data_IF_865863112871
#
_entry.id   IF_865863112871
#
_cell.length_a   1.000
_cell.length_b   1.000
_cell.length_c   1.000
_cell.angle_alpha   90.00
_cell.angle_beta   90.00
_cell.angle_gamma   90.00
#
_symmetry.space_group_name_H-M   'P 1'
#
loop_
_entity.id
_entity.type
_entity.pdbx_description
1 polymer ?
#
# COMPACT_ATOMS: atom_id res chain seq x y z
N UNK A 1 -0.08 -30.19 16.08
CA UNK A 1 0.27 -29.49 15.96
C UNK A 1 -0.52 -28.41 14.89
N UNK A 2 -0.96 -27.37 16.22
CA UNK A 2 -2.51 -26.47 15.80
C UNK A 2 -1.51 -25.07 14.83
N UNK A 3 -1.61 -25.24 13.98
CA UNK A 3 -0.98 -23.50 13.24
C UNK A 3 -1.62 -22.91 12.34
N UNK A 4 -2.90 -23.39 12.41
CA UNK A 4 -3.64 -23.00 11.55
C UNK A 4 -4.67 -21.41 12.22
N UNK A 5 -4.34 -20.91 13.16
CA UNK A 5 -5.42 -20.01 13.34
C UNK A 5 -4.71 -18.59 13.96
N UNK A 6 -3.43 -19.04 14.59
CA UNK A 6 -2.29 -18.02 14.40
C UNK A 6 -1.64 -16.91 13.07
N UNK A 7 -2.26 -17.47 12.51
CA UNK A 7 -1.74 -16.58 11.06
C UNK A 7 -2.76 -16.05 10.20
N UNK A 8 -3.89 -16.69 10.41
CA UNK A 8 -5.23 -15.82 9.82
C UNK A 8 -5.51 -14.71 10.68
N UNK A 9 -5.55 -13.59 9.32
CA UNK A 9 -5.95 -12.06 9.84
C UNK A 9 -7.50 -12.45 10.04
N UNK A 10 -7.59 -11.75 11.66
CA UNK A 10 -9.12 -11.59 11.74
C UNK A 10 -10.18 -10.86 10.91
N UNK A 11 -11.38 -11.85 10.49
CA UNK A 11 -12.41 -11.18 9.47
C UNK A 11 -12.48 -9.83 9.54
N UNK A 12 -13.24 -9.43 10.79
CA UNK A 12 -13.08 -8.21 11.35
C UNK A 12 -12.34 -7.41 11.04
N UNK A 13 -11.10 -7.12 11.21
CA UNK A 13 -9.87 -6.76 10.81
C UNK A 13 -9.65 -6.56 9.27
N UNK A 14 -10.16 -7.54 8.49
CA UNK A 14 -9.58 -7.30 6.69
C UNK A 14 -10.70 -6.66 6.44
N UNK A 15 -11.95 -7.22 6.95
CA UNK A 15 -13.28 -6.55 6.55
C UNK A 15 -12.51 -4.54 6.66
N UNK A 16 -12.65 -4.01 7.99
CA UNK A 16 -12.27 -3.13 8.32
C UNK A 16 -11.41 -2.03 7.31
N UNK A 17 -10.11 -2.98 7.32
CA UNK A 17 -9.20 -2.43 6.77
C UNK A 17 -9.48 -2.26 4.82
N UNK A 18 -10.21 -3.07 4.56
CA UNK A 18 -10.69 -3.12 3.37
C UNK A 18 -11.08 -2.27 2.71
N UNK A 19 -12.62 -1.69 3.76
CA UNK A 19 -13.18 -0.77 3.85
C UNK A 19 -12.50 0.34 3.70
N UNK A 20 -11.98 0.61 4.87
CA UNK A 20 -10.81 1.88 5.07
C UNK A 20 -10.03 2.50 3.69
N UNK A 21 -9.22 1.10 2.76
CA UNK A 21 -8.59 1.76 1.73
C UNK A 21 -9.58 1.38 0.63
N UNK A 22 -10.64 0.63 0.40
CA UNK A 22 -11.22 1.30 -0.21
C UNK A 22 -12.31 2.62 -0.27
N UNK A 23 -12.75 2.74 0.47
CA UNK A 23 -13.23 4.51 0.92
C UNK A 23 -12.39 5.34 0.62
N UNK A 24 -10.99 5.52 0.76
CA UNK A 24 -9.76 6.13 0.49
C UNK A 24 -9.54 6.33 -1.05
N UNK A 25 -9.48 5.28 -1.22
CA UNK A 25 -8.90 4.87 -2.52
C UNK A 25 -10.50 5.49 -3.88
N UNK A 26 -11.70 5.63 -3.19
CA UNK A 26 -12.92 6.15 -3.54
C UNK A 26 -12.51 7.57 -3.87
N UNK A 27 -12.23 8.04 -2.65
CA UNK A 27 -12.79 9.48 -2.39
C UNK A 27 -11.28 10.23 -3.36
N UNK A 28 -9.89 9.48 -3.69
CA UNK A 28 -8.82 9.86 -4.22
C UNK A 28 -9.36 10.13 -5.67
N UNK A 29 -10.07 9.02 -6.13
CA UNK A 29 -10.03 9.25 -7.54
C UNK A 29 -11.22 9.78 -7.82
N UNK A 30 -12.40 10.13 -7.09
CA UNK A 30 -13.64 11.29 -7.18
C UNK A 30 -13.54 12.44 -7.11
N UNK A 31 -12.26 13.08 -6.04
CA UNK A 31 -12.28 14.43 -5.67
C UNK A 31 -10.81 15.21 -5.97
N UNK A 32 -9.69 14.00 -6.53
CA UNK A 32 -8.73 14.53 -6.68
C UNK A 32 -8.62 14.06 -8.00
N UNK A 33 -8.26 14.78 -9.29
CA UNK A 33 -8.06 14.63 -10.92
C UNK A 33 -7.13 15.28 -11.07
N UNK A 34 -6.24 15.90 -10.35
CA UNK A 34 -4.94 16.39 -9.71
C UNK A 34 -3.62 15.78 -9.65
N UNK A 35 -2.92 15.23 -10.24
CA UNK A 35 -1.36 14.84 -10.66
C UNK A 35 -0.60 15.60 -9.04
N UNK A 36 -0.21 15.00 -7.84
CA UNK A 36 1.21 15.54 -7.46
C UNK A 36 2.32 15.39 -8.05
N UNK A 37 3.40 16.37 -7.99
CA UNK A 37 4.50 16.42 -8.71
C UNK A 37 5.13 15.16 -8.22
N UNK A 38 5.22 14.62 -7.72
CA UNK A 38 5.69 13.43 -7.71
C UNK A 38 5.13 12.05 -8.37
N UNK A 39 3.79 12.39 -8.16
CA UNK A 39 2.52 11.40 -9.51
C UNK A 39 3.43 11.62 -10.90
N UNK A 40 3.27 12.60 -10.97
CA UNK A 40 3.57 13.26 -12.30
C UNK A 40 4.90 12.62 -12.68
N UNK A 41 6.42 12.81 -11.79
CA UNK A 41 7.45 12.83 -12.05
C UNK A 41 7.51 10.35 -11.94
N UNK A 42 6.57 10.03 -11.15
CA UNK A 42 7.19 8.60 -11.09
C UNK A 42 5.87 7.91 -12.72
N UNK A 43 4.98 8.66 -13.13
CA UNK A 43 4.32 8.64 -14.56
C UNK A 43 5.30 8.30 -15.91
N UNK A 44 6.06 9.81 -15.59
CA UNK A 44 7.37 9.92 -16.40
C UNK A 44 8.26 8.51 -16.40
N UNK A 45 9.02 8.46 -15.27
CA UNK A 45 9.47 7.65 -14.97
C UNK A 45 9.47 5.57 -15.28
N UNK A 46 8.24 5.54 -15.13
CA UNK A 46 7.78 4.24 -15.50
C UNK A 46 7.39 4.13 -16.56
N UNK A 47 7.86 4.70 -17.54
CA UNK A 47 7.27 4.72 -18.80
C UNK A 47 8.60 3.65 -19.82
N UNK A 48 9.16 3.57 -19.36
CA UNK A 48 10.22 3.27 -19.69
C UNK A 48 11.17 2.29 -18.46
N UNK A 49 11.41 0.70 -18.66
CA UNK A 49 11.95 -0.26 -17.87
C UNK A 49 13.22 -0.24 -17.89
N UNK A 50 13.77 0.68 -16.96
CA UNK A 50 14.98 1.44 -16.84
C UNK A 50 16.12 0.38 -15.70
N UNK A 51 17.20 0.30 -15.41
CA UNK A 51 17.83 -0.57 -14.35
C UNK A 51 18.19 0.59 -13.44
N UNK A 52 18.18 2.06 -13.59
CA UNK A 52 18.20 2.81 -12.90
C UNK A 52 17.79 3.87 -13.35
N UNK A 53 17.24 5.23 -12.51
CA UNK A 53 16.26 6.71 -12.61
C UNK A 53 17.35 7.60 -12.21
N UNK A 54 17.37 8.61 -13.31
CA UNK A 54 17.82 9.99 -12.57
C UNK A 54 17.79 10.62 -11.60
N UNK A 55 17.24 10.23 -10.75
CA UNK A 55 16.27 10.27 -9.38
C UNK A 55 17.18 9.94 -7.87
N UNK A 56 17.01 9.95 -7.22
CA UNK A 56 17.64 8.74 -6.27
C UNK A 56 16.40 7.63 -5.70
N UNK A 57 15.71 7.20 -6.38
CA UNK A 57 14.27 6.30 -5.82
C UNK A 57 14.65 5.38 -6.57
N UNK A 58 14.86 4.23 -5.28
CA UNK A 58 14.60 2.65 -6.02
C UNK A 58 13.86 2.45 -7.44
N UNK A 59 14.48 1.46 -8.17
CA UNK A 59 13.86 1.37 -9.73
C UNK A 59 12.63 0.67 -9.31
N UNK A 60 12.60 -0.18 -8.22
CA UNK A 60 11.59 -1.23 -8.03
C UNK A 60 9.62 -0.85 -8.38
N UNK A 61 9.88 0.48 -7.17
CA UNK A 61 8.68 0.95 -7.75
C UNK A 61 8.03 1.50 -9.08
N UNK A 62 9.03 2.12 -9.80
CA UNK A 62 8.42 2.67 -11.25
C UNK A 62 8.33 1.25 -12.14
N UNK A 63 9.51 0.08 -11.79
CA UNK A 63 9.05 -1.27 -12.59
C UNK A 63 7.63 -1.75 -11.92
N UNK A 64 7.15 -2.00 -10.88
CA UNK A 64 5.85 -1.81 -10.85
C UNK A 64 4.78 -1.52 -11.36
N UNK A 65 5.15 0.04 -11.35
CA UNK A 65 4.47 0.95 -11.96
C UNK A 65 3.87 0.68 -13.72
N UNK A 66 5.19 0.53 -14.34
CA UNK A 66 5.64 -0.29 -15.31
C UNK A 66 4.44 -1.06 -15.50
N UNK A 67 4.67 -2.13 -14.98
CA UNK A 67 3.72 -3.26 -15.44
C UNK A 67 2.63 -3.14 -14.85
N UNK A 68 1.52 -2.10 -13.77
CA UNK A 68 0.53 -2.10 -13.75
C UNK A 68 -0.06 -1.01 -15.06
N UNK A 69 0.82 -0.27 -15.59
CA UNK A 69 0.61 0.57 -17.41
C UNK A 69 0.45 -0.16 -18.28
N UNK A 70 0.99 -1.49 -18.51
CA UNK A 70 0.34 -2.36 -19.22
C UNK A 70 -0.73 -3.28 -19.29
N UNK A 71 -1.30 -3.18 -18.46
CA UNK A 71 -2.94 -3.76 -18.11
C UNK A 71 -3.63 -2.55 -17.90
N UNK A 72 -3.45 -1.12 -17.18
CA UNK A 72 -4.63 -0.64 -16.77
C UNK A 72 -4.75 0.71 -17.65
N UNK A 73 -3.19 1.19 -18.56
CA UNK A 73 -3.01 2.54 -18.66
C UNK A 73 -2.52 3.03 -17.52
N UNK A 74 -1.50 4.12 -18.62
CA UNK A 74 -1.01 5.16 -17.55
C UNK A 74 -1.10 6.32 -17.29
N UNK A 75 -1.97 6.27 -15.71
CA UNK A 75 -2.63 7.18 -15.15
C UNK A 75 -2.70 7.25 -13.78
N UNK A 76 -3.23 7.97 -13.12
CA UNK A 76 -3.62 8.15 -11.96
C UNK A 76 -4.23 6.84 -11.15
N UNK A 77 -5.06 6.54 -11.86
CA UNK A 77 -5.73 5.08 -11.32
C UNK A 77 -4.84 3.89 -10.97
N UNK A 78 -3.88 3.68 -12.17
CA UNK A 78 -2.87 2.59 -12.04
C UNK A 78 -1.97 2.81 -10.89
N UNK A 79 -1.56 3.95 -10.48
CA UNK A 79 -0.80 4.32 -9.50
C UNK A 79 -1.26 4.62 -8.27
N UNK A 80 -2.08 4.43 -8.10
CA UNK A 80 -3.39 4.87 -6.91
C UNK A 80 -3.63 3.40 -6.86
N UNK A 81 -3.53 2.42 -6.97
CA UNK A 81 -3.96 0.88 -7.19
C UNK A 81 -2.85 0.38 -6.05
N UNK A 82 -1.97 0.70 -7.10
CA UNK A 82 -0.38 0.22 -6.38
C UNK A 82 -0.22 0.51 -5.36
N UNK A 83 -0.34 1.72 -4.94
CA UNK A 83 -0.17 2.31 -3.98
C UNK A 83 -1.13 1.98 -2.30
N UNK A 84 -1.90 1.51 -2.80
CA UNK A 84 -3.12 0.78 -2.12
C UNK A 84 -2.75 -0.76 -1.81
N UNK A 85 -2.79 -1.58 -3.04
CA UNK A 85 -2.18 -2.82 -3.21
C UNK A 85 -0.89 -3.09 -2.00
N UNK A 86 0.27 -2.04 -2.06
CA UNK A 86 1.56 -2.08 -1.22
C UNK A 86 0.74 -1.98 0.12
N UNK A 87 0.33 -0.89 0.17
CA UNK A 87 -0.09 -0.56 1.81
C UNK A 87 -0.74 -2.00 2.72
N UNK A 88 -2.08 -2.52 1.66
CA UNK A 88 -2.42 -3.66 2.09
C UNK A 88 -1.30 -4.94 2.08
N UNK A 89 -0.32 -5.32 1.34
CA UNK A 89 0.56 -6.33 1.39
C UNK A 89 1.44 -5.76 2.77
N UNK A 90 1.82 -4.60 3.09
CA UNK A 90 2.58 -4.18 4.39
C UNK A 90 1.62 -4.16 5.44
N UNK A 91 0.25 -3.86 5.69
CA UNK A 91 -0.19 -4.55 6.82
C UNK A 91 -0.58 -6.32 7.14
N UNK A 92 -0.87 -6.52 5.45
CA UNK A 92 -0.35 -8.32 5.75
C UNK A 92 1.01 -8.66 6.49
N UNK A 93 2.26 -7.90 5.93
CA UNK A 93 3.23 -8.95 6.26
C UNK A 93 3.86 -8.22 7.97
N UNK A 94 2.63 -6.93 8.17
CA UNK A 94 3.27 -6.20 9.92
C UNK A 94 2.45 -7.60 10.67
N UNK A 95 1.01 -8.01 10.13
CA UNK A 95 0.63 -8.68 10.93
C UNK A 95 0.75 -10.39 11.08
N UNK A 96 2.08 -10.88 10.10
CA UNK A 96 2.11 -12.32 10.07
C UNK A 96 3.20 -12.01 11.24
N UNK A 97 4.72 -10.88 10.69
CA UNK A 97 5.71 -10.52 11.47
C UNK A 97 5.24 -10.42 13.04
N UNK A 98 3.97 -9.68 13.82
CA UNK A 98 3.63 -9.56 14.64
C UNK A 98 3.16 -10.76 15.72
N UNK A 99 3.04 -11.93 14.76
CA UNK A 99 2.77 -13.22 15.25
C UNK A 99 4.06 -14.07 15.28
N UNK A 100 5.29 -13.62 15.26
CA UNK A 100 6.55 -13.92 15.66
C UNK A 100 6.60 -13.11 17.00
N UNK A 101 6.55 -11.99 17.08
CA UNK A 101 6.89 -10.98 18.22
C UNK A 101 6.04 -11.39 19.22
N UNK A 102 4.90 -11.33 19.26
CA UNK A 102 3.66 -11.24 20.17
C UNK A 102 3.07 -12.23 20.70
N UNK A 103 3.01 -12.52 21.64
CA UNK A 103 2.46 -13.46 22.17
C UNK A 103 0.77 -13.22 22.58
N UNK A 104 0.30 -12.02 22.88
CA UNK A 104 -0.83 -11.56 22.79
C UNK A 104 -1.72 -10.94 21.48
N UNK A 105 -2.67 -11.17 21.60
CA UNK A 105 -3.30 -10.98 20.03
C UNK A 105 -3.86 -9.53 20.22
N UNK A 106 -4.09 -9.04 21.65
CA UNK A 106 -4.26 -7.37 21.95
C UNK A 106 -2.87 -7.01 21.36
N UNK A 107 -1.74 -7.55 21.81
CA UNK A 107 -0.56 -6.59 21.79
C UNK A 107 -0.22 -6.45 20.28
N UNK A 108 -1.19 -7.41 19.19
CA UNK A 108 -0.80 -7.73 17.77
C UNK A 108 -1.17 -6.82 16.94
N UNK A 109 -2.93 -6.30 17.33
CA UNK A 109 -3.73 -5.23 17.16
C UNK A 109 -2.99 -3.61 17.34
N UNK A 110 -2.35 -3.56 18.39
CA UNK A 110 -1.82 -2.61 18.70
C UNK A 110 -0.63 -2.11 17.96
N UNK A 111 0.14 -3.12 17.17
CA UNK A 111 1.47 -3.06 16.53
C UNK A 111 0.72 -2.55 15.01
N UNK A 112 -0.43 -2.78 14.52
CA UNK A 112 -0.64 -2.84 13.56
C UNK A 112 -1.41 -1.16 13.39
N UNK A 113 -2.54 -0.84 14.59
CA UNK A 113 -2.82 0.53 15.17
C UNK A 113 -1.90 1.47 14.69
N UNK A 114 -0.49 1.24 15.90
CA UNK A 114 0.36 2.23 15.89
C UNK A 114 1.19 2.57 14.02
N UNK A 115 0.91 1.92 13.23
CA UNK A 115 1.08 2.11 11.85
C UNK A 115 -0.19 3.05 11.55
N UNK A 116 -1.14 2.90 11.50
CA UNK A 116 -2.33 4.05 11.05
C UNK A 116 -2.05 5.53 11.74
N UNK A 117 -1.48 5.09 13.10
CA UNK A 117 -1.23 6.32 13.75
C UNK A 117 0.16 7.45 13.68
N UNK A 118 0.79 6.48 12.83
CA UNK A 118 2.47 7.36 12.23
C UNK A 118 1.97 8.68 11.12
N UNK A 119 2.17 9.73 11.40
CA UNK A 119 1.83 10.71 10.53
C UNK A 119 2.07 10.91 9.02
N UNK A 120 3.57 10.24 9.15
CA UNK A 120 3.88 9.83 7.68
C UNK A 120 2.49 9.17 6.82
N UNK A 121 2.04 7.90 7.63
CA UNK A 121 1.66 7.20 6.90
C UNK A 121 -0.16 7.40 6.38
N UNK A 122 -0.48 8.08 7.27
CA UNK A 122 -1.75 8.89 7.37
C UNK A 122 -1.49 10.14 5.93
N UNK A 123 -0.64 10.90 6.20
CA UNK A 123 -0.35 12.06 5.34
C UNK A 123 -0.51 11.75 3.68
N UNK A 124 0.70 10.60 3.67
CA UNK A 124 1.12 10.16 2.20
C UNK A 124 0.02 9.38 1.56
N UNK A 125 -0.94 9.23 2.26
CA UNK A 125 -2.49 8.27 1.81
C UNK A 125 -3.23 9.37 1.16
N UNK A 126 -2.77 10.33 0.92
CA UNK A 126 -3.80 11.97 -0.10
C UNK A 126 -2.70 12.00 -0.71
#
# INVERSE_FOLDING_TARGET
MKLNTAYSLPYQLTLTLTLYLFTHLLIRIAFSSTLQVDDAEQIRHAQNLLLGYPIPQPPLYSWLSWGLFQILGTGLLALTLLKYILITLTFWATWLSSGYLFKHIQTRYLALFAFLLMPSFAWHMH
#
